data_IF_619251165847
#
_entry.id   IF_619251165847
#
_cell.length_a   1.000
_cell.length_b   1.000
_cell.length_c   1.000
_cell.angle_alpha   90.00
_cell.angle_beta   90.00
_cell.angle_gamma   90.00
#
_symmetry.space_group_name_H-M   'P 1'
#
loop_
_entity.id
_entity.type
_entity.pdbx_description
1 polymer ?
#
# COMPACT_ATOMS: atom_id res chain seq x y z
N UNK A 1 41.59 64.68 -32.72
CA UNK A 1 41.92 63.34 -32.95
C UNK A 1 42.95 63.16 -32.36
N UNK A 2 43.00 62.34 -31.17
CA UNK A 2 42.59 60.73 -30.92
C UNK A 2 41.82 60.30 -30.10
N UNK A 3 41.27 59.27 -29.78
CA UNK A 3 39.95 58.85 -29.10
C UNK A 3 40.40 58.31 -27.63
N UNK A 4 39.29 58.18 -26.94
CA UNK A 4 39.31 57.63 -25.57
C UNK A 4 39.20 55.66 -25.53
N UNK A 5 39.65 55.41 -24.85
CA UNK A 5 39.23 53.84 -24.57
C UNK A 5 39.53 53.35 -23.04
N UNK A 6 37.93 53.91 -22.33
CA UNK A 6 37.48 52.93 -21.33
C UNK A 6 37.40 51.55 -20.97
N UNK A 7 37.90 50.19 -21.07
CA UNK A 7 37.74 49.21 -20.69
C UNK A 7 36.69 48.70 -19.58
N UNK A 8 35.58 48.49 -19.47
CA UNK A 8 34.28 48.20 -18.95
C UNK A 8 34.51 46.47 -18.82
N UNK A 9 35.08 45.97 -17.91
CA UNK A 9 35.09 44.33 -17.58
C UNK A 9 33.55 44.25 -17.20
N UNK A 10 32.61 43.83 -17.88
CA UNK A 10 31.65 42.89 -18.09
C UNK A 10 31.24 41.84 -17.07
N UNK A 11 31.46 41.73 -15.65
CA UNK A 11 30.99 40.39 -14.71
C UNK A 11 29.62 39.77 -15.28
N UNK A 12 29.40 38.61 -15.50
CA UNK A 12 28.69 37.59 -15.84
C UNK A 12 28.35 37.01 -14.98
N UNK A 13 27.36 37.25 -14.21
CA UNK A 13 26.65 37.00 -12.81
C UNK A 13 25.69 35.41 -13.48
N UNK A 14 26.21 34.08 -13.54
CA UNK A 14 26.06 32.62 -13.24
C UNK A 14 24.62 32.58 -12.62
N UNK A 15 23.40 32.93 -12.36
CA UNK A 15 22.18 32.10 -11.77
C UNK A 15 21.95 30.75 -11.92
N UNK A 16 22.61 29.92 -11.00
CA UNK A 16 22.23 28.30 -11.25
C UNK A 16 20.76 28.03 -10.17
N UNK A 17 20.29 27.96 -11.69
CA UNK A 17 18.55 27.73 -11.31
C UNK A 17 19.11 26.24 -10.93
N UNK A 18 18.68 25.44 -9.49
CA UNK A 18 18.97 24.20 -9.14
C UNK A 18 17.15 24.10 -9.26
N UNK A 19 17.15 23.11 -10.44
CA UNK A 19 15.71 22.62 -10.74
C UNK A 19 15.66 20.99 -9.66
N UNK A 20 14.95 21.34 -8.02
CA UNK A 20 14.52 20.63 -7.39
C UNK A 20 13.67 19.43 -8.31
N UNK A 21 14.23 18.44 -8.49
CA UNK A 21 13.73 17.00 -8.75
C UNK A 21 12.91 16.73 -7.84
N UNK A 22 11.41 16.93 -7.94
CA UNK A 22 10.82 16.07 -7.34
C UNK A 22 10.58 14.81 -7.72
N UNK A 23 10.93 13.90 -7.14
CA UNK A 23 10.65 12.29 -6.64
C UNK A 23 9.48 12.17 -6.87
N UNK A 24 8.38 11.53 -8.11
CA UNK A 24 7.44 11.13 -8.06
C UNK A 24 7.32 10.02 -6.68
N UNK A 25 6.66 10.34 -5.87
CA UNK A 25 5.73 9.30 -4.87
C UNK A 25 5.88 7.91 -5.11
N UNK A 26 6.72 6.85 -4.77
CA UNK A 26 6.64 5.65 -5.48
C UNK A 26 5.40 5.04 -5.44
N UNK A 27 4.47 4.91 -6.27
CA UNK A 27 3.42 4.47 -6.51
C UNK A 27 3.12 3.36 -6.00
N UNK A 28 2.48 2.18 -5.67
CA UNK A 28 1.86 0.88 -5.34
C UNK A 28 1.96 -0.05 -6.43
N UNK A 29 2.89 -1.01 -6.95
CA UNK A 29 2.48 -1.96 -7.98
C UNK A 29 1.50 -2.60 -7.45
N UNK A 30 0.62 -2.84 -8.34
CA UNK A 30 -0.57 -3.74 -8.63
C UNK A 30 -0.77 -5.36 -9.16
N UNK A 31 0.91 -5.01 -9.49
CA UNK A 31 1.21 -6.63 -9.45
C UNK A 31 1.53 -7.57 -8.68
N UNK A 32 1.48 -6.85 -7.32
CA UNK A 32 1.93 -7.22 -5.88
C UNK A 32 0.80 -8.07 -5.71
N UNK A 33 -0.59 -7.81 -5.85
CA UNK A 33 -1.70 -8.15 -5.99
C UNK A 33 -2.28 -9.26 -6.47
N UNK A 34 -1.21 -9.30 -7.34
CA UNK A 34 -1.86 -10.57 -8.46
C UNK A 34 -1.79 -12.12 -7.64
N UNK A 35 -2.68 -12.86 -8.31
CA UNK A 35 -2.29 -14.20 -8.20
C UNK A 35 -4.25 -14.50 -6.56
N UNK A 36 -3.63 -15.90 -6.66
CA UNK A 36 -4.29 -16.53 -5.49
C UNK A 36 -4.08 -16.37 -3.92
N UNK A 37 -4.52 -15.71 -2.80
CA UNK A 37 -3.50 -15.87 -1.38
C UNK A 37 -4.48 -16.94 -0.62
N UNK A 38 -3.82 -17.09 0.25
CA UNK A 38 -3.97 -17.87 1.22
C UNK A 38 -3.91 -16.89 3.00
N UNK A 39 -4.68 -17.11 3.63
CA UNK A 39 -4.40 -16.36 5.39
C UNK A 39 -3.93 -17.57 5.89
N UNK A 40 -2.97 -17.70 6.68
CA UNK A 40 -2.70 -18.13 8.30
C UNK A 40 -2.11 -17.88 9.29
N UNK A 41 -2.56 -17.95 10.38
CA UNK A 41 -2.04 -17.93 12.17
C UNK A 41 -0.53 -18.67 11.78
N UNK A 42 -0.67 -19.92 11.52
CA UNK A 42 0.05 -21.01 11.36
C UNK A 42 0.76 -21.29 10.43
N UNK A 43 2.18 -21.37 10.16
CA UNK A 43 3.06 -21.94 8.98
C UNK A 43 2.73 -23.21 7.82
N UNK A 44 2.10 -24.14 8.76
CA UNK A 44 1.52 -25.29 8.10
C UNK A 44 0.14 -24.86 7.40
N UNK A 45 0.77 -25.62 6.25
CA UNK A 45 -0.42 -25.61 4.85
C UNK A 45 -1.13 -24.76 4.53
N UNK A 46 -0.02 -23.27 4.18
CA UNK A 46 -0.96 -22.53 3.73
C UNK A 46 -1.89 -22.51 2.70
N UNK A 47 -0.99 -23.58 1.40
CA UNK A 47 -1.79 -23.52 0.05
C UNK A 47 -2.26 -25.02 0.13
N UNK A 48 -3.07 -25.36 0.86
CA UNK A 48 -3.64 -26.63 0.50
C UNK A 48 -5.39 -26.44 0.13
N UNK A 49 -6.10 -27.17 -0.58
CA UNK A 49 -7.76 -26.78 -1.16
C UNK A 49 -8.76 -26.86 -0.17
N UNK A 50 -8.06 -26.95 1.32
CA UNK A 50 -9.14 -27.28 2.46
C UNK A 50 -8.84 -24.94 3.10
N UNK A 51 -8.11 -24.66 2.77
CA UNK A 51 -7.84 -23.15 2.72
C UNK A 51 -8.89 -22.56 2.08
N UNK A 52 -9.25 -20.86 2.51
CA UNK A 52 -9.67 -20.07 2.08
C UNK A 52 -9.09 -19.24 1.21
N UNK A 53 -9.03 -19.16 -0.06
CA UNK A 53 -8.26 -18.68 -1.12
C UNK A 53 -9.00 -17.23 -0.73
N UNK A 54 -8.67 -16.36 -1.38
CA UNK A 54 -8.79 -15.21 -1.86
C UNK A 54 -7.95 -14.10 -2.96
N UNK A 55 -8.68 -13.34 -3.74
CA UNK A 55 -7.79 -12.43 -5.12
C UNK A 55 -8.26 -10.85 -4.35
N UNK A 56 -7.64 -10.42 -4.91
CA UNK A 56 -8.00 -8.61 -4.60
C UNK A 56 -7.41 -8.12 -6.18
N UNK A 57 -8.17 -7.30 -6.03
CA UNK A 57 -8.42 -5.85 -6.51
C UNK A 57 -8.66 -5.30 -6.61
N UNK A 58 -7.11 -4.12 -6.85
CA UNK A 58 -7.42 -2.68 -7.34
C UNK A 58 -9.05 -1.77 -7.98
N UNK A 59 -9.32 -0.65 -7.51
CA UNK A 59 -10.38 -0.18 -8.94
C UNK A 59 -9.22 1.02 -9.89
N UNK A 60 -9.67 0.88 -10.47
CA UNK A 60 -9.00 1.48 -11.62
C UNK A 60 -8.44 3.37 -11.41
N UNK A 61 -9.35 3.63 -10.59
CA UNK A 61 -9.30 5.15 -9.74
C UNK A 61 -8.30 4.79 -8.83
N UNK A 62 -7.82 3.70 -8.47
CA UNK A 62 -7.10 2.86 -7.21
C UNK A 62 -7.61 3.66 -5.29
N UNK A 63 -9.08 4.13 -5.41
CA UNK A 63 -9.47 4.52 -4.27
C UNK A 63 -10.14 2.84 -3.62
N UNK A 64 -10.41 2.32 -4.28
CA UNK A 64 -10.99 0.87 -3.88
C UNK A 64 -10.13 -0.31 -3.91
N UNK A 65 -9.61 -0.93 -3.10
CA UNK A 65 -9.61 -2.55 -2.51
C UNK A 65 -10.74 -3.88 -2.36
N UNK A 66 -10.98 -4.58 -3.51
CA UNK A 66 -12.41 -5.65 -3.21
C UNK A 66 -10.96 -6.61 -2.94
N UNK A 67 -11.56 -7.32 -1.90
CA UNK A 67 -11.09 -8.35 -1.51
C UNK A 67 -12.31 -10.11 -1.99
N UNK A 68 -11.82 -10.86 -2.84
CA UNK A 68 -12.86 -11.44 -2.87
C UNK A 68 -12.43 -13.20 -2.49
N UNK A 69 -13.03 -13.69 -1.62
CA UNK A 69 -13.18 -14.93 -1.29
C UNK A 69 -13.79 -16.19 -1.90
N UNK A 70 -13.23 -17.07 -1.82
CA UNK A 70 -14.21 -18.63 -3.05
C UNK A 70 -14.89 -18.91 -2.29
N UNK A 71 -15.33 -18.54 -1.00
CA UNK A 71 -16.26 -19.44 0.51
C UNK A 71 -16.79 -17.87 1.07
N UNK A 72 -17.56 -17.78 1.75
CA UNK A 72 -18.08 -17.05 2.55
C UNK A 72 -17.70 -17.16 4.23
N UNK A 73 -17.47 -16.18 4.29
CA UNK A 73 -16.58 -16.03 5.92
C UNK A 73 -17.22 -14.95 6.60
N UNK A 74 -17.36 -15.29 8.42
CA UNK A 74 -17.84 -15.02 9.24
C UNK A 74 -16.98 -13.85 9.89
N UNK A 75 -16.84 -12.70 9.79
CA UNK A 75 -16.29 -11.62 10.06
C UNK A 75 -16.66 -11.10 11.05
N UNK A 76 -16.02 -9.87 11.82
CA UNK A 76 -16.79 -8.30 12.45
C UNK A 76 -16.88 -7.61 11.56
N UNK A 77 -16.98 -7.54 10.55
CA UNK A 77 -17.53 -6.88 9.29
C UNK A 77 -19.16 -7.47 8.58
N UNK A 78 -19.49 -8.82 9.21
CA UNK A 78 -20.70 -9.24 8.97
C UNK A 78 -20.20 -10.78 7.97
N UNK A 79 -20.89 -11.97 7.40
CA UNK A 79 -20.50 -12.93 6.59
C UNK A 79 -20.83 -12.44 5.15
N UNK A 80 -19.78 -12.40 4.86
CA UNK A 80 -19.66 -12.41 3.34
C UNK A 80 -18.53 -12.91 2.79
N UNK A 81 -18.54 -13.17 1.19
CA UNK A 81 -17.30 -13.63 0.64
C UNK A 81 -16.46 -12.43 -0.25
N UNK A 82 -17.54 -11.24 -0.21
CA UNK A 82 -16.59 -9.85 -0.68
C UNK A 82 -16.42 -8.80 0.00
N UNK A 83 -15.34 -8.52 0.45
CA UNK A 83 -15.00 -7.20 1.76
C UNK A 83 -14.67 -5.88 0.46
N UNK A 84 -14.83 -5.04 0.55
CA UNK A 84 -14.64 -3.84 0.03
C UNK A 84 -13.85 -2.62 0.83
N UNK A 85 -12.60 -1.91 0.72
CA UNK A 85 -11.72 -1.07 1.29
C UNK A 85 -11.48 0.34 0.73
N UNK A 86 -11.82 1.22 1.00
CA UNK A 86 -11.04 2.68 0.64
C UNK A 86 -9.62 2.58 1.07
N UNK A 87 -9.08 2.98 -0.33
CA UNK A 87 -7.61 3.02 0.01
C UNK A 87 -7.73 4.24 0.29
N UNK A 88 -6.41 4.78 1.43
CA UNK A 88 -6.43 6.34 2.20
C UNK A 88 -4.62 6.70 2.04
N UNK A 89 -4.11 5.75 1.93
CA UNK A 89 -2.59 6.05 1.43
C UNK A 89 -1.82 5.04 0.32
N UNK A 90 -1.07 4.90 0.04
CA UNK A 90 0.03 4.27 -0.87
C UNK A 90 1.21 4.66 -0.63
N UNK A 91 2.39 3.15 -0.63
CA UNK A 91 3.89 2.94 -1.23
C UNK A 91 3.86 2.34 -1.62
N UNK A 92 5.02 2.36 -2.11
CA UNK A 92 6.00 0.99 -2.96
C UNK A 92 5.38 -0.20 -2.30
N UNK A 93 5.01 -0.58 -1.33
CA UNK A 93 5.41 -1.97 -0.27
C UNK A 93 3.51 -1.64 0.10
N UNK A 94 2.86 -0.65 0.06
CA UNK A 94 1.77 -1.11 0.86
C UNK A 94 0.71 -0.59 0.35
N UNK A 95 -0.15 -0.97 0.95
CA UNK A 95 -1.93 -0.14 1.02
C UNK A 95 -2.02 0.23 2.36
N UNK A 96 -2.47 1.52 2.70
CA UNK A 96 -3.47 2.08 3.70
C UNK A 96 -4.92 1.96 3.25
N UNK A 97 -5.93 0.49 4.31
CA UNK A 97 -7.41 0.48 3.67
C UNK A 97 -7.90 1.03 5.08
N UNK A 98 -9.18 1.21 4.75
CA UNK A 98 -10.40 1.30 5.75
C UNK A 98 -11.48 0.54 5.58
N UNK A 99 -11.63 -0.41 5.34
CA UNK A 99 -12.75 -1.44 5.11
C UNK A 99 -14.64 -0.82 5.31
N UNK A 100 -15.43 -0.60 4.32
CA UNK A 100 -16.19 -0.43 4.46
C UNK A 100 -17.18 -0.74 5.48
N UNK A 101 -17.97 -0.16 6.24
CA UNK A 101 -18.59 -0.75 7.16
C UNK A 101 -17.32 -1.04 8.51
N UNK A 102 -16.67 0.02 8.48
CA UNK A 102 -15.91 -0.19 9.74
C UNK A 102 -16.52 0.26 10.95
N UNK A 103 -16.50 -0.50 11.96
CA UNK A 103 -16.85 0.21 13.25
C UNK A 103 -16.34 0.24 14.20
N UNK A 104 -15.14 -0.43 14.22
CA UNK A 104 -14.18 -0.60 15.60
C UNK A 104 -13.14 0.36 15.60
N UNK A 105 -12.77 0.50 16.83
CA UNK A 105 -11.74 2.21 17.19
C UNK A 105 -10.94 1.20 17.46
N UNK A 106 -9.86 2.18 17.24
CA UNK A 106 -8.60 2.30 17.64
C UNK A 106 -8.81 2.99 18.89
N UNK A 107 -7.21 2.87 19.57
CA UNK A 107 -6.82 3.17 20.80
C UNK A 107 -6.90 4.59 21.07
N UNK A 108 -6.96 5.54 19.87
CA UNK A 108 -6.95 6.97 19.51
C UNK A 108 -8.60 7.21 19.43
N UNK A 109 -9.41 6.33 19.36
CA UNK A 109 -10.96 6.91 19.13
C UNK A 109 -11.41 6.94 17.60
N UNK A 110 -10.47 6.89 17.11
CA UNK A 110 -10.65 6.83 14.83
C UNK A 110 -11.03 5.49 14.93
N UNK A 111 -11.74 5.39 13.46
CA UNK A 111 -11.79 3.95 13.25
C UNK A 111 -10.64 3.35 12.89
N UNK A 112 -10.76 1.48 12.95
CA UNK A 112 -9.52 1.00 12.77
C UNK A 112 -8.79 0.95 10.90
N UNK A 113 -8.10 1.62 11.14
CA UNK A 113 -7.40 1.62 9.14
C UNK A 113 -5.90 0.83 9.75
N UNK A 114 -6.27 0.03 8.26
CA UNK A 114 -5.23 -1.43 8.00
C UNK A 114 -4.14 -1.41 7.53
N UNK A 115 -2.79 -1.74 7.30
CA UNK A 115 -1.74 -1.78 6.40
C UNK A 115 -1.97 -3.32 5.72
N UNK A 116 -2.24 -3.28 4.36
CA UNK A 116 -1.38 -4.25 3.64
C UNK A 116 -0.18 -4.48 3.45
N UNK A 117 0.44 -5.12 4.02
CA UNK A 117 1.95 -4.46 3.42
C UNK A 117 3.09 -5.81 2.68
N UNK A 118 3.19 -5.58 1.62
CA UNK A 118 4.17 -7.17 0.70
C UNK A 118 5.45 -6.67 1.48
N UNK A 119 6.07 -7.69 1.97
CA UNK A 119 7.57 -8.04 2.82
C UNK A 119 8.17 -8.54 1.81
N UNK A 120 7.78 -9.83 0.59
CA UNK A 120 8.49 -10.27 -0.07
C UNK A 120 7.34 -10.73 -1.26
N UNK A 121 8.18 -10.96 -2.15
CA UNK A 121 7.34 -11.61 -3.50
C UNK A 121 6.55 -12.51 -3.13
N UNK A 122 5.18 -12.44 -3.18
CA UNK A 122 4.31 -13.85 -2.90
C UNK A 122 3.81 -13.55 -1.09
N UNK A 123 4.19 -13.26 -0.15
CA UNK A 123 4.11 -12.77 1.46
C UNK A 123 3.56 -11.38 1.61
N UNK A 124 2.83 -11.29 2.34
CA UNK A 124 1.92 -9.92 2.80
C UNK A 124 1.69 -10.48 4.66
N UNK A 125 1.52 -9.13 4.72
CA UNK A 125 1.10 -9.22 5.97
C UNK A 125 0.22 -7.74 6.27
N UNK A 126 -0.64 -8.05 7.47
CA UNK A 126 -1.42 -7.26 8.00
C UNK A 126 -1.20 -6.44 9.32
N UNK A 127 -1.45 -5.04 9.31
CA UNK A 127 -0.68 -4.36 10.15
C UNK A 127 -2.27 -3.28 11.04
N UNK A 128 -2.25 -2.68 12.30
CA UNK A 128 -3.29 -2.27 12.15
C UNK A 128 -2.17 -0.78 12.30
N UNK A 129 -2.75 0.70 11.64
CA UNK A 129 -1.84 1.83 11.24
C UNK A 129 -1.65 2.03 12.90
N UNK A 130 -2.77 2.30 14.03
CA UNK A 130 -2.27 2.60 15.40
C UNK A 130 -0.96 1.47 16.10
N UNK A 131 -0.83 0.62 15.79
CA UNK A 131 -0.06 0.21 16.69
C UNK A 131 1.87 0.30 16.38
N UNK A 132 2.72 0.03 17.23
CA UNK A 132 3.99 0.89 17.32
C UNK A 132 4.41 0.16 15.71
N UNK A 133 5.57 1.21 15.44
CA UNK A 133 6.47 0.77 14.11
C UNK A 133 6.53 -0.72 14.23
N UNK A 134 6.70 -1.37 13.16
CA UNK A 134 6.83 -3.32 12.78
C UNK A 134 5.95 -4.31 13.35
N UNK A 135 5.27 -3.03 13.90
CA UNK A 135 4.16 -4.46 14.87
C UNK A 135 2.81 -5.06 13.48
N UNK A 136 3.28 -6.34 13.45
CA UNK A 136 2.00 -6.49 12.60
C UNK A 136 1.59 -7.84 13.26
N UNK A 137 0.08 -8.38 12.74
CA UNK A 137 -0.56 -9.41 13.36
C UNK A 137 -0.20 -10.47 13.50
N UNK A 138 -0.81 -11.74 13.76
CA UNK A 138 -0.15 -13.21 13.63
C UNK A 138 -0.56 -13.64 11.93
N UNK A 139 -1.36 -12.83 11.51
CA UNK A 139 -1.35 -13.41 10.15
C UNK A 139 -0.39 -13.21 9.11
N UNK A 140 0.16 -14.24 8.29
CA UNK A 140 0.72 -14.60 7.11
C UNK A 140 -0.10 -14.75 5.75
N UNK A 141 -0.18 -13.62 4.84
CA UNK A 141 -0.84 -13.98 3.56
C UNK A 141 0.67 -14.70 2.58
N UNK A 142 -0.01 -15.46 1.98
CA UNK A 142 1.01 -16.35 1.37
C UNK A 142 0.16 -16.57 -0.34
N UNK A 143 0.78 -15.72 -1.28
CA UNK A 143 0.34 -16.52 -2.43
C UNK A 143 0.79 -17.80 -3.06
N UNK A 144 -0.49 -18.56 -3.44
CA UNK A 144 -0.93 -19.71 -3.76
C UNK A 144 -0.90 -19.47 -5.37
N UNK A 145 0.53 -20.96 -5.74
CA UNK A 145 0.68 -21.14 -7.33
C UNK A 145 -0.86 -22.58 -7.89
N UNK A 146 -1.99 -21.85 -8.03
CA UNK A 146 -2.73 -23.00 -7.94
C UNK A 146 -2.48 -23.79 -9.61
#
# INVERSE_FOLDING_TARGET
MFYFQRTLTSMLATLLLSAAVTAAPLAFDETQLSGSWAESVNANSVCDGARRFSRMQLSDDRQKLTIFNDRTWVSTLGETNRFAATVLAETEHSLTLRYDNETRLAADGKLVEWQLIFIAPGVFRWREVHWPEGKVNGVVGVRCSL
#
